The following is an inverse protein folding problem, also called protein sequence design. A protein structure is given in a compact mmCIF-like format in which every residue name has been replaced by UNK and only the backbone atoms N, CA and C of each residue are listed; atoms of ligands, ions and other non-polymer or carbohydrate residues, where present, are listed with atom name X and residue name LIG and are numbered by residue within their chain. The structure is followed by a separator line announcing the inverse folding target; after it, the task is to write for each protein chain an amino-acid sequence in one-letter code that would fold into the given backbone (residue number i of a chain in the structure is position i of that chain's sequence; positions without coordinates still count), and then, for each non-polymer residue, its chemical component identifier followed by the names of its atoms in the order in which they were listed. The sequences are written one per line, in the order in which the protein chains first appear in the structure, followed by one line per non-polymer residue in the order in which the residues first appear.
data_IF_297955233294
#
_entry.id   IF_297955233294
#
_cell.length_a   1.000
_cell.length_b   1.000
_cell.length_c   1.000
_cell.angle_alpha   90.00
_cell.angle_beta   90.00
_cell.angle_gamma   90.00
#
_symmetry.space_group_name_H-M   'P 1'
#
loop_
_entity.id
_entity.type
_entity.pdbx_description
1 polymer ?
#
# COMPACT_ATOMS: atom_id res chain seq x y z
N UNK A 1 -8.04 43.16 -6.41
CA UNK A 1 -7.14 42.62 -5.88
C UNK A 1 -7.48 41.16 -4.84
N UNK A 2 -8.84 41.20 -4.73
CA UNK A 2 -9.57 39.98 -3.76
C UNK A 2 -8.98 38.52 -4.75
N UNK A 3 -9.33 38.01 -5.99
CA UNK A 3 -8.99 37.33 -6.51
C UNK A 3 -7.78 36.93 -6.77
N UNK A 4 -6.59 37.95 -6.42
CA UNK A 4 -4.72 37.30 -6.41
C UNK A 4 -4.88 36.37 -5.47
N UNK A 5 -5.52 36.96 -4.49
CA UNK A 5 -5.05 35.76 -2.89
C UNK A 5 -5.93 34.56 -2.98
N UNK A 6 -7.06 34.89 -3.89
CA UNK A 6 -8.19 33.04 -3.29
C UNK A 6 -7.27 31.97 -4.58
N UNK A 7 -6.83 32.87 -5.60
CA UNK A 7 -6.29 32.31 -6.65
C UNK A 7 -4.69 31.71 -5.88
N UNK A 8 -3.68 32.28 -4.71
CA UNK A 8 -2.68 31.66 -4.39
C UNK A 8 -2.42 30.74 -3.53
N UNK A 9 -4.03 30.87 -2.69
CA UNK A 9 -4.26 29.96 -1.66
C UNK A 9 -4.66 28.50 -2.30
N UNK A 10 -5.32 28.59 -3.33
CA UNK A 10 -5.75 27.53 -3.84
C UNK A 10 -4.61 26.47 -4.84
N UNK A 11 -3.71 27.22 -5.46
CA UNK A 11 -2.49 26.96 -5.77
C UNK A 11 -1.35 26.12 -4.71
N UNK A 12 -1.43 26.48 -3.07
CA UNK A 12 -0.76 26.00 -2.61
C UNK A 12 -1.73 24.88 -1.69
N UNK A 13 -3.11 24.26 -1.29
CA UNK A 13 -3.58 23.82 -0.92
C UNK A 13 -3.09 22.52 -2.35
N UNK A 14 -3.21 22.88 -3.55
CA UNK A 14 -3.14 22.01 -4.60
C UNK A 14 -1.56 20.87 -4.23
N UNK A 15 -0.13 22.26 -4.06
CA UNK A 15 0.41 21.14 -3.97
C UNK A 15 0.46 20.01 -2.78
N UNK A 16 0.15 20.38 -1.86
CA UNK A 16 0.00 19.72 -0.49
C UNK A 16 -0.61 17.95 -0.41
N UNK A 17 -1.81 18.04 -1.35
CA UNK A 17 -2.66 16.70 -1.78
C UNK A 17 -1.64 16.27 -2.58
N UNK A 18 -1.30 16.40 -3.77
CA UNK A 18 0.01 15.84 -4.70
C UNK A 18 0.81 15.14 -4.04
N UNK A 19 1.40 16.28 -3.17
CA UNK A 19 2.32 15.62 -2.40
C UNK A 19 2.75 14.82 -1.88
N UNK A 20 0.85 14.05 -1.03
CA UNK A 20 1.15 12.92 -0.11
C UNK A 20 1.14 11.70 -1.20
N UNK A 21 0.92 11.88 -2.53
CA UNK A 21 0.41 10.84 -3.43
C UNK A 21 1.34 9.87 -4.19
N UNK A 22 2.68 10.98 -4.05
CA UNK A 22 3.89 10.80 -4.66
C UNK A 22 5.03 11.66 -3.44
N UNK A 23 5.24 10.53 -2.68
CA UNK A 23 6.49 10.79 -1.40
C UNK A 23 7.09 9.63 -1.04
N UNK A 24 8.32 9.64 -0.87
CA UNK A 24 8.71 8.07 0.09
C UNK A 24 8.53 8.83 1.76
N UNK A 25 8.48 7.32 1.83
CA UNK A 25 8.28 7.83 3.91
C UNK A 25 10.45 8.01 4.25
N UNK A 26 10.55 8.83 5.59
CA UNK A 26 11.49 8.69 5.89
C UNK A 26 11.92 7.61 6.91
N UNK A 27 11.91 6.26 5.97
CA UNK A 27 12.67 5.03 6.71
C UNK A 27 14.33 4.66 6.37
N UNK A 28 14.26 3.61 6.67
CA UNK A 28 15.68 3.14 6.82
C UNK A 28 16.64 2.86 5.26
N UNK A 29 15.53 2.68 4.23
CA UNK A 29 16.30 2.20 3.18
C UNK A 29 15.59 2.98 2.04
N UNK A 30 15.14 3.72 2.37
CA UNK A 30 13.98 4.67 1.27
C UNK A 30 14.55 6.25 0.51
N UNK A 31 14.89 6.61 -0.52
CA UNK A 31 15.10 7.78 -1.34
C UNK A 31 14.58 8.66 -0.35
N UNK A 32 14.69 9.70 -0.77
CA UNK A 32 14.18 11.47 -0.20
C UNK A 32 13.25 11.85 -1.06
N UNK A 33 13.10 11.70 -2.62
CA UNK A 33 12.24 11.95 -3.46
C UNK A 33 12.14 10.98 -3.86
N UNK A 34 10.73 10.06 -4.65
CA UNK A 34 10.48 9.35 -5.83
C UNK A 34 11.47 9.57 -7.17
N UNK A 35 11.68 8.68 -7.78
CA UNK A 35 12.28 9.10 -9.00
C UNK A 35 12.44 7.78 -9.96
N UNK A 36 12.84 7.60 -10.94
CA UNK A 36 12.94 6.79 -11.89
C UNK A 36 14.31 6.05 -11.42
N UNK A 37 14.04 4.96 -11.53
CA UNK A 37 15.05 3.61 -11.32
C UNK A 37 15.19 2.81 -12.70
N UNK A 38 16.03 3.10 -13.38
CA UNK A 38 16.16 2.00 -14.59
C UNK A 38 16.37 0.60 -14.38
N UNK A 39 17.18 -0.03 -13.30
CA UNK A 39 17.27 -1.50 -13.42
C UNK A 39 16.68 -1.67 -11.96
N UNK A 40 15.34 -1.90 -11.40
CA UNK A 40 15.26 -2.39 -10.45
C UNK A 40 15.08 -3.98 -10.79
N UNK A 41 15.30 -4.75 -10.02
CA UNK A 41 15.70 -6.03 -10.04
C UNK A 41 13.91 -7.01 -10.30
N UNK A 42 13.76 -8.02 -11.10
CA UNK A 42 13.10 -8.67 -11.12
C UNK A 42 11.53 -8.41 -10.58
N UNK A 43 11.22 -8.43 -9.12
CA UNK A 43 9.35 -7.94 -9.00
C UNK A 43 9.49 -7.15 -8.76
N UNK A 44 10.75 -6.31 -8.33
CA UNK A 44 9.96 -4.34 -8.29
C UNK A 44 10.55 -3.89 -9.68
N UNK A 45 10.83 -4.46 -10.47
CA UNK A 45 10.16 -3.57 -12.16
C UNK A 45 9.32 -2.94 -12.59
N UNK A 46 8.13 -3.32 -11.78
CA UNK A 46 7.03 -2.34 -11.75
C UNK A 46 7.49 -0.79 -11.66
N UNK A 47 8.15 -0.71 -10.10
CA UNK A 47 8.08 0.53 -10.54
C UNK A 47 9.43 1.44 -10.96
N UNK A 48 9.81 0.86 -11.84
CA UNK A 48 11.15 1.29 -12.42
C UNK A 48 10.77 3.21 -12.82
N UNK A 49 9.43 3.22 -13.42
CA UNK A 49 9.44 4.72 -13.64
C UNK A 49 9.10 5.66 -12.97
N UNK A 50 8.90 5.35 -11.38
CA UNK A 50 9.23 6.06 -10.12
C UNK A 50 9.10 5.07 -9.36
N UNK A 51 10.27 5.06 -8.42
CA UNK A 51 10.18 4.54 -7.12
C UNK A 51 10.61 5.16 -6.10
N UNK A 52 10.85 4.77 -4.62
CA UNK A 52 11.37 4.95 -3.53
C UNK A 52 12.51 4.33 -3.26
N UNK A 53 12.79 3.27 -3.79
CA UNK A 53 14.36 2.32 -3.26
C UNK A 53 14.45 2.50 -4.98
N UNK A 54 16.40 2.10 -4.44
CA UNK A 54 17.37 1.96 -5.50
C UNK A 54 17.20 0.45 -5.91
N UNK A 55 18.18 0.77 -6.96
CA UNK A 55 18.40 -0.94 -7.84
C UNK A 55 19.17 -1.83 -6.46
N UNK A 56 19.74 -1.11 -6.06
CA UNK A 56 20.98 -2.19 -5.05
C UNK A 56 19.49 -2.85 -3.75
N UNK A 57 19.03 -1.83 -2.92
CA UNK A 57 17.68 -2.13 -2.64
C UNK A 57 16.53 -3.55 -2.92
N UNK A 58 16.31 -3.11 -4.34
CA UNK A 58 15.22 -3.89 -5.50
C UNK A 58 15.88 -5.34 -5.26
N UNK A 59 17.59 -5.41 -5.44
CA UNK A 59 17.94 -6.51 -5.61
C UNK A 59 18.10 -7.34 -4.10
N UNK A 60 18.20 -6.68 -3.36
CA UNK A 60 18.56 -7.25 -1.64
C UNK A 60 16.76 -7.46 -1.32
N UNK A 61 15.65 -6.89 -1.94
CA UNK A 61 14.74 -7.65 -1.32
C UNK A 61 13.96 -9.09 -2.01
N UNK A 62 15.61 -9.72 -2.62
CA UNK A 62 15.45 -10.98 -3.11
C UNK A 62 16.43 -12.37 -2.34
N UNK A 63 17.03 -11.29 -2.08
CA UNK A 63 18.23 -12.32 -1.22
C UNK A 63 17.49 -12.79 0.24
N UNK A 64 18.23 -13.74 1.18
CA UNK A 64 17.95 -14.45 2.45
C UNK A 64 18.69 -13.75 3.17
N UNK A 65 18.19 -13.40 4.34
CA UNK A 65 19.04 -12.34 5.39
C UNK A 65 20.12 -11.67 4.59
N UNK A 66 19.08 -10.83 3.76
CA UNK A 66 19.70 -9.50 3.03
C UNK A 66 19.99 -8.25 4.21
N UNK A 67 20.86 -7.26 3.82
CA UNK A 67 21.46 -6.08 5.06
C UNK A 67 19.75 -5.20 4.54
N UNK A 68 18.79 -5.19 4.40
CA UNK A 68 17.08 -4.73 4.28
C UNK A 68 17.22 -5.17 6.37
N UNK A 69 16.78 -5.72 6.42
CA UNK A 69 15.86 -6.91 7.44
C UNK A 69 16.93 -7.67 8.53
N UNK A 70 17.92 -8.42 7.67
CA UNK A 70 18.57 -9.45 8.23
C UNK A 70 17.84 -10.50 8.96
N UNK A 71 16.57 -10.79 7.77
CA UNK A 71 15.71 -11.32 8.27
C UNK A 71 16.02 -13.30 7.52
N UNK A 72 15.62 -14.02 8.09
CA UNK A 72 15.69 -15.29 7.34
C UNK A 72 13.93 -15.59 7.59
N UNK A 73 13.68 -15.63 6.21
CA UNK A 73 12.68 -16.48 5.76
C UNK A 73 12.79 -18.26 6.23
N UNK A 74 13.64 -18.99 6.01
CA UNK A 74 13.62 -20.15 6.54
C UNK A 74 13.83 -20.23 8.07
N UNK A 75 13.16 -18.94 9.04
CA UNK A 75 13.26 -19.94 10.36
C UNK A 75 12.74 -21.11 11.26
N UNK A 76 11.94 -21.36 10.04
CA UNK A 76 11.06 -22.95 11.09
C UNK A 76 11.13 -23.92 10.29
N UNK A 77 11.75 -23.73 8.93
CA UNK A 77 12.00 -24.54 7.63
C UNK A 77 12.09 -23.73 6.24
N UNK A 78 12.34 -24.59 5.58
CA UNK A 78 12.28 -24.06 4.24
C UNK A 78 11.11 -23.80 3.59
N UNK A 79 11.04 -22.71 3.44
CA UNK A 79 10.01 -22.00 2.70
C UNK A 79 9.99 -21.62 1.26
N UNK A 80 8.27 -22.61 0.86
CA UNK A 80 8.40 -22.54 -0.33
C UNK A 80 8.32 -21.08 -1.57
N UNK A 81 8.77 -21.28 -2.66
CA UNK A 81 9.41 -20.31 -3.44
C UNK A 81 7.88 -19.53 -3.62
N UNK A 82 6.72 -20.31 -4.07
CA UNK A 82 5.51 -19.73 -3.76
C UNK A 82 5.07 -18.69 -3.13
N UNK A 83 5.62 -19.23 -1.16
CA UNK A 83 5.26 -18.57 -0.41
C UNK A 83 6.23 -17.21 -0.49
N UNK A 84 7.35 -17.42 -1.05
CA UNK A 84 8.76 -16.58 -0.30
C UNK A 84 8.51 -15.29 -1.39
N UNK A 85 7.57 -15.40 -2.75
CA UNK A 85 7.46 -14.44 -3.64
C UNK A 85 6.75 -13.11 -2.90
N UNK A 86 5.78 -13.66 -2.54
CA UNK A 86 4.66 -12.59 -1.55
C UNK A 86 5.31 -11.53 -0.86
N UNK A 87 6.47 -12.53 -0.01
CA UNK A 87 7.37 -11.47 1.01
C UNK A 87 8.17 -10.61 -0.10
N UNK A 88 8.85 -11.02 -0.86
CA UNK A 88 9.73 -10.35 -1.68
C UNK A 88 8.63 -9.04 -2.36
N UNK A 89 7.81 -9.55 -3.23
CA UNK A 89 6.53 -8.41 -3.57
C UNK A 89 6.29 -7.23 -2.38
N UNK A 90 6.02 -7.81 -1.59
CA UNK A 90 5.77 -6.71 -0.09
C UNK A 90 6.66 -5.84 0.18
N UNK A 91 7.83 -6.30 0.16
CA UNK A 91 9.20 -5.47 0.60
C UNK A 91 9.44 -4.68 -0.81
N UNK A 92 9.26 -4.70 -1.73
CA UNK A 92 9.16 -4.18 -2.89
C UNK A 92 7.88 -3.52 -3.02
N UNK A 93 7.12 -3.60 -2.22
CA UNK A 93 6.24 -2.64 -2.16
C UNK A 93 6.05 -1.64 -0.80
N UNK A 94 6.19 -1.95 -0.21
CA UNK A 94 7.11 -1.05 0.87
C UNK A 94 8.13 -0.20 0.82
N UNK A 95 8.83 -0.57 -0.35
CA UNK A 95 10.41 0.07 -0.03
C UNK A 95 10.14 1.25 -1.40
N UNK A 96 9.56 0.63 -2.87
CA UNK A 96 9.46 1.33 -3.81
C UNK A 96 8.52 2.04 -3.68
N UNK A 97 7.12 2.12 -3.33
CA UNK A 97 6.17 2.55 -4.08
C UNK A 97 6.20 3.72 -3.45
N UNK A 98 5.65 5.18 -4.60
CA UNK A 98 5.66 6.62 -4.08
C UNK A 98 4.43 6.91 -3.33
N UNK A 99 3.20 5.55 -3.78
CA UNK A 99 1.70 6.03 -3.16
C UNK A 99 1.42 6.26 -1.95
N UNK A 100 2.19 5.61 -1.01
CA UNK A 100 1.85 5.26 0.47
C UNK A 100 2.02 6.83 1.22
N UNK A 101 1.93 7.76 0.64
CA UNK A 101 1.67 8.92 1.56
C UNK A 101 1.06 9.04 2.37
N UNK A 102 -0.77 8.91 2.14
CA UNK A 102 -2.26 8.90 3.02
C UNK A 102 -1.81 7.63 4.02
N UNK A 103 -0.85 6.96 4.20
CA UNK A 103 -0.71 5.81 5.59
C UNK A 103 0.50 6.12 6.03
N UNK A 104 1.10 7.02 5.76
CA UNK A 104 2.79 7.19 6.37
C UNK A 104 2.05 7.87 7.67
N UNK A 105 2.73 7.46 9.13
CA UNK A 105 2.45 7.76 10.06
C UNK A 105 4.02 7.91 10.75
N UNK A 106 4.14 9.17 11.72
CA UNK A 106 5.43 9.44 12.03
C UNK A 106 5.48 8.39 13.67
N UNK A 107 6.44 8.41 13.79
CA UNK A 107 6.98 6.90 14.77
C UNK A 107 8.75 7.19 15.34
N UNK A 108 8.64 7.50 16.69
CA UNK A 108 9.54 7.53 17.74
C UNK A 108 10.50 6.14 17.74
N UNK A 109 11.06 5.95 16.63
CA UNK A 109 11.90 4.87 16.54
C UNK A 109 13.22 5.26 16.19
N UNK A 110 14.55 4.78 16.89
CA UNK A 110 15.78 4.93 16.46
C UNK A 110 16.76 4.72 15.30
N UNK A 111 15.72 3.90 14.36
CA UNK A 111 16.47 3.60 13.23
C UNK A 111 15.23 3.94 11.65
N UNK A 112 13.90 4.49 12.35
CA UNK A 112 13.00 5.03 11.40
C UNK A 112 12.21 6.24 11.77
N UNK A 113 11.58 7.07 10.80
CA UNK A 113 11.09 8.43 11.55
C UNK A 113 9.69 8.40 11.20
N UNK A 114 9.15 7.49 10.27
CA UNK A 114 8.29 7.21 9.85
C UNK A 114 8.00 5.55 9.09
N UNK A 115 7.03 5.07 9.18
CA UNK A 115 6.27 4.08 8.92
C UNK A 115 4.91 4.10 7.95
N UNK A 116 4.39 3.10 7.33
CA UNK A 116 3.11 2.68 7.02
C UNK A 116 2.57 2.21 8.28
N UNK A 117 0.72 2.65 8.07
CA UNK A 117 0.01 1.85 9.07
C UNK A 117 -1.27 1.37 8.28
N UNK A 118 -2.39 0.56 8.16
CA UNK A 118 -3.48 0.40 7.38
C UNK A 118 -3.37 1.02 6.26
N UNK A 119 -2.66 0.39 5.49
CA UNK A 119 -2.72 0.61 4.20
C UNK A 119 -3.47 -1.01 3.65
N UNK A 120 -4.75 -0.50 2.75
CA UNK A 120 -5.87 -1.58 2.42
C UNK A 120 -5.53 -1.97 1.22
N UNK A 121 -4.73 -3.53 1.58
CA UNK A 121 -4.62 -4.55 0.54
C UNK A 121 -5.77 -4.99 -0.13
N UNK A 122 -5.29 -5.43 -1.37
CA UNK A 122 -6.39 -5.73 -2.61
C UNK A 122 -6.91 -7.49 -1.88
N UNK A 123 -8.11 -7.20 -1.73
CA UNK A 123 -8.54 -9.20 -0.91
C UNK A 123 -7.73 -10.18 -1.97
N UNK A 124 -7.72 -9.87 -3.12
CA UNK A 124 -7.54 -10.92 -4.07
C UNK A 124 -5.47 -10.96 -3.57
N UNK A 125 -4.82 -9.92 -3.23
CA UNK A 125 -3.67 -10.31 -3.03
C UNK A 125 -3.64 -10.79 -1.89
N UNK A 126 -4.24 -10.84 -0.97
CA UNK A 126 -4.01 -11.21 0.60
C UNK A 126 -4.59 -12.69 0.57
N UNK A 127 -5.66 -13.27 -0.33
CA UNK A 127 -6.18 -14.49 -0.82
C UNK A 127 -5.13 -15.22 -1.66
N UNK A 128 -4.19 -14.52 -2.83
CA UNK A 128 -3.11 -15.18 -3.22
C UNK A 128 -1.82 -15.81 -2.14
N UNK A 129 -1.82 -14.54 -1.22
CA UNK A 129 -1.27 -14.67 -0.35
C UNK A 129 -0.68 -15.88 0.77
N UNK A 130 -1.86 -15.96 1.04
CA UNK A 130 -2.68 -16.51 1.97
C UNK A 130 -2.38 -18.30 1.71
N UNK A 131 -3.29 -18.48 0.62
CA UNK A 131 -3.37 -19.31 -0.38
C UNK A 131 -1.77 -20.47 -0.56
N UNK A 132 -0.97 -19.55 -0.88
CA UNK A 132 -0.09 -19.89 -1.32
C UNK A 132 1.30 -19.81 0.14
N UNK A 133 0.99 -19.63 0.99
CA UNK A 133 1.56 -19.72 2.07
C UNK A 133 1.43 -20.69 3.14
N UNK A 134 -0.07 -20.81 3.14
CA UNK A 134 -0.96 -21.92 4.12
C UNK A 134 -0.38 -23.55 4.21
N UNK A 135 0.67 -23.86 3.77
CA UNK A 135 1.17 -25.14 3.87
C UNK A 135 2.72 -24.99 4.40
N UNK A 136 3.52 -23.66 4.47
CA UNK A 136 4.28 -23.21 4.87
C UNK A 136 4.70 -23.01 6.09
N UNK A 137 5.60 -23.37 7.29
CA UNK A 137 5.71 -23.25 8.61
C UNK A 137 6.28 -21.63 9.14
N UNK A 138 6.25 -21.37 10.31
CA UNK A 138 6.02 -20.04 10.91
C UNK A 138 6.04 -20.67 12.67
N UNK A 139 7.19 -20.08 13.69
CA UNK A 139 6.88 -20.82 14.57
C UNK A 139 6.91 -19.14 15.92
N UNK A 140 6.33 -17.74 15.14
CA UNK A 140 5.84 -16.62 15.58
C UNK A 140 4.61 -15.73 14.81
N UNK A 141 4.00 -15.50 15.52
CA UNK A 141 2.46 -14.73 15.00
C UNK A 141 3.20 -13.27 14.74
N UNK A 142 3.92 -12.49 15.61
CA UNK A 142 4.50 -10.89 14.96
C UNK A 142 5.98 -11.22 14.78
N UNK A 143 6.15 -10.82 13.17
CA UNK A 143 7.57 -11.03 12.98
C UNK A 143 8.04 -9.26 13.04
N UNK A 144 7.83 -8.29 13.99
CA UNK A 144 8.46 -7.33 13.89
C UNK A 144 9.18 -7.47 15.58
N UNK A 145 8.78 -8.55 16.20
CA UNK A 145 9.74 -8.42 17.75
C UNK A 145 9.85 -9.76 18.21
N UNK A 146 10.55 -9.51 19.27
CA UNK A 146 10.91 -10.54 20.33
C UNK A 146 11.28 -11.88 19.26
N UNK A 147 12.34 -12.02 18.19
CA UNK A 147 13.28 -12.89 18.22
C UNK A 147 14.06 -13.39 18.64
N UNK A 148 14.29 -14.62 19.18
CA UNK A 148 15.38 -15.43 19.73
C UNK A 148 15.81 -15.90 18.82
N UNK A 149 17.14 -15.89 18.36
CA UNK A 149 17.70 -16.98 17.35
C UNK A 149 19.03 -17.50 18.19
N UNK A 150 18.91 -17.84 19.15
CA UNK A 150 19.90 -18.50 20.36
C UNK A 150 18.96 -20.12 20.51
N UNK A 151 18.22 -19.85 20.18
CA UNK A 151 17.32 -21.19 21.20
C UNK A 151 16.11 -21.77 19.61
N UNK A 152 16.48 -23.10 19.48
CA UNK A 152 15.73 -23.73 18.23
C UNK A 152 14.19 -23.80 18.88
N UNK A 153 13.00 -22.68 18.12
CA UNK A 153 12.18 -22.08 18.20
C UNK A 153 11.09 -23.66 17.71
N UNK A 154 9.79 -23.81 18.88
CA UNK A 154 8.95 -24.91 18.84
C UNK A 154 8.18 -24.52 17.38
N UNK A 155 8.17 -25.29 16.27
CA UNK A 155 7.48 -24.99 15.71
C UNK A 155 5.68 -25.15 15.41
N UNK A 156 5.01 -24.16 15.44
CA UNK A 156 3.46 -24.19 16.28
C UNK A 156 2.97 -23.36 14.54
N UNK A 157 2.06 -24.39 14.65
CA UNK A 157 0.88 -23.34 13.79
C UNK A 157 -0.02 -22.07 13.99
N UNK A 158 0.51 -21.11 13.03
CA UNK A 158 -0.09 -19.87 13.45
C UNK A 158 -1.40 -19.40 12.55
N UNK A 159 -2.35 -19.21 13.42
CA UNK A 159 -3.73 -18.80 12.92
C UNK A 159 -3.86 -17.08 12.05
N UNK A 160 -2.51 -16.42 12.42
CA UNK A 160 -2.27 -15.47 11.87
C UNK A 160 -0.92 -14.92 11.76
N UNK A 161 -0.30 -14.14 10.38
CA UNK A 161 1.02 -13.06 10.95
C UNK A 161 0.95 -11.92 10.78
N UNK A 162 1.93 -11.20 10.49
CA UNK A 162 2.18 -9.59 10.82
C UNK A 162 3.39 -9.71 10.05
N UNK A 163 3.80 -9.31 8.97
CA UNK A 163 5.03 -8.17 8.53
C UNK A 163 5.02 -7.49 7.77
N UNK A 164 5.86 -6.58 8.24
CA UNK A 164 5.97 -4.81 8.03
C UNK A 164 4.51 -4.68 8.28
N UNK A 165 3.71 -4.01 7.42
CA UNK A 165 2.78 -3.70 7.98
C UNK A 165 0.87 -4.31 7.12
N UNK A 166 1.43 -6.11 6.65
CA UNK A 166 0.61 -6.68 6.50
C UNK A 166 0.26 -7.74 7.25
N UNK A 167 -1.05 -7.65 7.52
CA UNK A 167 -1.63 -9.31 8.93
C UNK A 167 -2.33 -9.81 7.94
N UNK A 168 -2.23 -10.71 8.34
CA UNK A 168 -3.17 -12.03 7.64
C UNK A 168 -3.21 -13.15 8.22
N UNK A 169 -4.73 -13.47 8.07
CA UNK A 169 -5.24 -14.29 8.99
C UNK A 169 -5.55 -15.30 8.39
N UNK A 170 -5.53 -16.36 9.16
CA UNK A 170 -6.66 -18.01 8.58
C UNK A 170 -8.14 -17.93 7.91
N UNK A 171 -8.78 -17.12 8.54
CA UNK A 171 -10.46 -16.55 8.39
C UNK A 171 -10.58 -15.75 7.34
N UNK A 172 -8.75 -14.98 6.33
CA UNK A 172 -9.35 -14.11 5.78
C UNK A 172 -9.91 -12.82 6.41
N UNK A 173 -10.03 -12.87 7.85
CA UNK A 173 -10.74 -11.61 8.02
C UNK A 173 -10.05 -10.51 7.96
N UNK A 174 -9.60 -9.84 7.00
CA UNK A 174 -9.17 -8.70 6.89
C UNK A 174 -9.09 -7.87 7.99
N UNK A 175 -8.49 -7.15 8.72
CA UNK A 175 -8.23 -5.57 9.41
C UNK A 175 -9.28 -4.42 8.74
N UNK A 176 -10.45 -4.71 8.58
CA UNK A 176 -11.06 -3.44 8.71
C UNK A 176 -10.53 -2.80 10.21
N UNK A 177 -9.18 -2.31 10.10
CA UNK A 177 -9.27 -1.35 11.17
C UNK A 177 -9.78 0.42 10.62
N UNK A 178 -11.15 -0.21 10.65
CA UNK A 178 -12.29 1.02 11.16
C UNK A 178 -12.25 0.67 12.85
N UNK A 179 -11.25 0.76 13.13
CA UNK A 179 -11.51 1.02 14.53
C UNK A 179 -10.71 2.52 14.88
N UNK A 180 -11.76 3.30 14.23
CA UNK A 180 -12.60 4.33 15.52
C UNK A 180 -12.19 4.15 16.85
N UNK A 181 -11.32 5.36 16.67
CA UNK A 181 -11.77 6.02 18.05
C UNK A 181 -12.73 6.86 17.37
N UNK A 182 -14.01 6.57 17.45
CA UNK A 182 -15.15 7.04 17.08
C UNK A 182 -16.67 5.80 17.74
N UNK A 183 -17.00 5.83 18.47
CA UNK A 183 -18.23 5.44 18.79
C UNK A 183 -19.20 5.98 18.05
N UNK A 184 -19.67 4.97 16.90
CA UNK A 184 -20.74 6.01 15.80
C UNK A 184 -20.90 4.69 14.65
N UNK A 185 -22.00 4.25 15.06
CA UNK A 185 -22.27 3.03 13.69
C UNK A 185 -22.09 3.46 12.62
N UNK A 186 -21.37 2.53 11.88
CA UNK A 186 -21.02 1.90 10.89
C UNK A 186 -20.96 0.51 10.38
N UNK A 187 -21.92 -0.44 10.15
CA UNK A 187 -21.78 -1.58 9.81
C UNK A 187 -20.82 -2.11 9.13
N UNK A 188 -20.11 -3.32 9.22
CA UNK A 188 -19.22 -4.21 8.58
C UNK A 188 -19.24 -4.44 7.22
N UNK A 189 -18.16 -3.42 6.26
CA UNK A 189 -18.91 -4.02 4.54
C UNK A 189 -18.50 -5.27 4.06
N UNK A 190 -19.16 -5.59 3.52
CA UNK A 190 -19.08 -7.33 2.86
C UNK A 190 -17.76 -7.48 1.88
N UNK A 191 -17.82 -8.77 2.22
CA UNK A 191 -15.96 -8.61 1.16
C UNK A 191 -15.91 -8.36 0.10
N UNK A 192 -17.10 -9.00 -0.78
CA UNK A 192 -17.31 -8.32 -2.46
C UNK A 192 -17.23 -7.04 -2.96
N UNK A 193 -17.31 -6.05 -1.84
CA UNK A 193 -17.37 -4.87 -1.87
C UNK A 193 -16.03 -3.82 -1.66
N UNK A 194 -15.11 -4.93 -1.13
CA UNK A 194 -13.43 -4.51 -0.98
C UNK A 194 -12.50 -4.96 -2.06
N UNK A 195 -13.23 -5.81 -2.64
CA UNK A 195 -12.77 -6.34 -4.14
C UNK A 195 -13.01 -5.43 -5.23
N UNK A 196 -13.97 -5.44 -4.81
CA UNK A 196 -14.93 -3.98 -6.19
C UNK A 196 -14.11 -2.88 -5.99
N UNK A 197 -13.74 -2.36 -5.01
CA UNK A 197 -13.65 -1.60 -4.45
C UNK A 197 -11.62 -1.02 -4.65
N UNK A 198 -10.93 -2.53 -4.47
CA UNK A 198 -9.41 -2.31 -5.08
C UNK A 198 -9.68 -2.73 -6.29
N UNK A 199 -10.32 -3.19 -7.30
CA UNK A 199 -10.15 -3.48 -8.83
C UNK A 199 -10.54 -2.25 -9.41
N UNK A 200 -11.27 -1.23 -8.65
CA UNK A 200 -11.66 0.07 -9.36
C UNK A 200 -10.50 0.97 -9.06
N UNK A 201 -10.19 0.90 -7.78
CA UNK A 201 -8.87 1.59 -7.38
C UNK A 201 -7.58 1.76 -8.48
N UNK A 202 -7.32 0.25 -8.48
CA UNK A 202 -6.08 -0.30 -9.60
C UNK A 202 -6.53 0.64 -10.80
N UNK A 203 -7.41 0.32 -11.72
CA UNK A 203 -7.91 0.86 -13.20
C UNK A 203 -7.84 2.44 -12.93
N UNK A 204 -8.43 3.05 -11.68
CA UNK A 204 -8.33 4.14 -11.74
C UNK A 204 -7.40 4.80 -11.80
N UNK A 205 -5.74 4.27 -10.83
CA UNK A 205 -4.31 4.95 -10.91
C UNK A 205 -3.90 4.95 -12.21
N UNK A 206 -3.96 4.17 -13.07
CA UNK A 206 -3.33 3.25 -14.26
C UNK A 206 -3.71 4.61 -14.92
N UNK A 207 -5.58 5.00 -15.37
CA UNK A 207 -5.57 6.53 -16.00
C UNK A 207 -5.24 7.46 -15.23
N UNK A 208 -5.19 7.96 -13.67
CA UNK A 208 -4.14 9.02 -13.49
C UNK A 208 -3.13 8.91 -13.44
N UNK A 209 -2.35 7.89 -13.67
CA UNK A 209 -0.29 7.93 -14.25
C UNK A 209 -0.60 8.31 -15.72
N UNK A 210 -1.94 8.10 -16.76
CA UNK A 210 -1.43 8.25 -17.70
C UNK A 210 -2.51 9.57 -18.41
N UNK A 211 -1.42 10.24 -18.30
CA UNK A 211 -1.75 11.73 -19.17
C UNK A 211 -2.91 11.85 -20.20
N UNK A 212 -1.71 11.19 -21.40
CA UNK A 212 -2.77 10.65 -22.64
C UNK A 212 -4.01 10.18 -22.88
N UNK A 213 -4.13 9.52 -21.53
CA UNK A 213 -5.18 8.80 -20.96
C UNK A 213 -7.03 9.74 -21.69
N UNK A 214 -7.28 9.11 -22.55
CA UNK A 214 -9.17 10.27 -22.73
C UNK A 214 -9.97 10.42 -21.66
N UNK A 215 -9.59 9.82 -20.35
CA UNK A 215 -10.51 9.86 -19.36
C UNK A 215 -9.74 10.22 -18.07
N UNK A 216 -8.56 10.24 -18.35
CA UNK A 216 -7.35 11.29 -17.03
C UNK A 216 -8.10 12.49 -17.09
N UNK A 217 -8.69 12.92 -17.67
CA UNK A 217 -9.48 14.49 -17.13
C UNK A 217 -10.79 14.51 -16.19
N UNK A 218 -11.30 13.16 -16.21
CA UNK A 218 -12.26 13.02 -15.13
C UNK A 218 -11.89 12.92 -14.00
N UNK A 219 -10.76 12.22 -13.59
CA UNK A 219 -9.77 12.31 -12.55
C UNK A 219 -8.54 13.05 -12.08
N UNK A 220 -8.80 14.67 -12.68
CA UNK A 220 -8.40 15.47 -12.89
C UNK A 220 -9.11 16.29 -11.18
N UNK A 221 -8.66 16.81 -10.26
CA UNK A 221 -8.45 17.22 -8.96
C UNK A 221 -9.45 18.57 -9.41
N UNK A 222 -10.65 19.14 -8.61
CA UNK A 222 -11.70 20.46 -9.04
C UNK A 222 -10.42 21.57 -8.29
N UNK A 223 -10.46 22.67 -8.87
CA UNK A 223 -9.41 23.71 -8.17
C UNK A 223 -9.61 23.81 -6.96
N UNK A 224 -10.69 23.13 -5.86
CA UNK A 224 -10.46 23.54 -4.49
C UNK A 224 -9.43 21.92 -3.60
N UNK A 225 -8.91 21.22 -4.67
CA UNK A 225 -7.80 20.34 -4.52
C UNK A 225 -8.58 18.84 -3.90
N UNK A 226 -9.67 18.94 -2.86
CA UNK A 226 -10.22 18.22 -2.12
C UNK A 226 -11.16 16.50 -2.92
N UNK A 227 -11.10 17.07 -4.01
CA UNK A 227 -11.74 16.31 -4.97
C UNK A 227 -11.38 15.80 -6.16
N UNK A 228 -11.81 14.94 -6.96
CA UNK A 228 -12.23 14.59 -8.33
C UNK A 228 -13.84 15.27 -8.76
N UNK A 229 -13.91 15.63 -9.81
CA UNK A 229 -15.11 15.87 -10.67
C UNK A 229 -16.31 14.90 -10.44
N UNK A 230 -16.87 15.37 -9.28
CA UNK A 230 -18.59 14.12 -9.34
C UNK A 230 -18.77 14.53 -10.78
N UNK A 231 -19.30 13.20 -11.50
CA UNK A 231 -19.84 12.96 -12.73
C UNK A 231 -21.40 13.32 -11.88
N UNK A 232 -22.60 14.17 -12.26
CA UNK A 232 -23.97 13.97 -11.79
C UNK A 232 -24.40 13.02 -12.59
N UNK A 233 -25.13 11.73 -11.98
CA UNK A 233 -26.04 11.10 -13.21
C UNK A 233 -27.14 10.74 -12.24
N UNK A 234 -28.14 10.42 -13.06
CA UNK A 234 -29.75 10.15 -12.57
C UNK A 234 -30.34 9.30 -12.83
N UNK A 235 -29.24 7.90 -12.83
CA UNK A 235 -29.94 6.33 -12.58
C UNK A 235 -28.71 5.81 -11.59
N UNK A 236 -29.72 4.83 -11.23
CA UNK A 236 -28.79 3.91 -10.16
C UNK A 236 -27.52 3.15 -11.61
N UNK A 237 -27.79 2.66 -12.06
CA UNK A 237 -27.39 1.99 -13.41
C UNK A 237 -26.05 3.08 -13.36
N UNK A 238 -25.86 4.46 -14.42
CA UNK A 238 -24.48 5.06 -14.24
C UNK A 238 -24.21 5.07 -13.25
N UNK A 239 -24.74 5.46 -12.09
CA UNK A 239 -23.98 5.55 -10.43
C UNK A 239 -22.70 4.31 -10.49
N UNK A 240 -23.48 3.20 -10.69
CA UNK A 240 -22.37 1.95 -10.55
C UNK A 240 -21.32 1.72 -11.64
N UNK A 241 -21.38 2.49 -12.71
CA UNK A 241 -20.45 2.31 -13.62
C UNK A 241 -18.84 2.61 -12.75
N UNK A 242 -17.70 1.99 -13.78
CA UNK A 242 -16.78 2.27 -13.50
C UNK A 242 -15.95 3.85 -12.76
N UNK A 243 -16.75 4.83 -13.47
CA UNK A 243 -15.69 6.02 -13.05
C UNK A 243 -16.53 6.98 -12.22
N UNK A 244 -18.10 6.57 -11.91
CA UNK A 244 -18.15 7.47 -11.41
C UNK A 244 -17.95 6.66 -9.65
N UNK A 245 -17.62 5.54 -9.49
CA UNK A 245 -17.39 4.54 -8.47
C UNK A 245 -15.94 4.96 -8.50
N UNK A 246 -15.02 4.80 -9.21
CA UNK A 246 -13.61 5.69 -9.22
C UNK A 246 -13.50 6.98 -8.48
N UNK A 247 -14.28 7.70 -8.82
CA UNK A 247 -14.24 9.00 -8.47
C UNK A 247 -14.49 9.23 -7.38
N UNK A 248 -15.40 8.38 -6.51
CA UNK A 248 -16.00 8.47 -5.35
C UNK A 248 -14.86 7.96 -4.33
N UNK A 249 -14.53 6.70 -5.05
CA UNK A 249 -12.83 6.08 -4.34
C UNK A 249 -11.90 6.68 -3.85
N UNK A 250 -11.66 7.71 -5.10
CA UNK A 250 -10.94 8.37 -5.24
C UNK A 250 -10.63 9.48 -4.29
N UNK A 251 -12.07 10.24 -4.08
CA UNK A 251 -12.75 11.20 -3.72
C UNK A 251 -12.19 10.87 -1.87
N UNK A 252 -12.38 9.74 -1.54
CA UNK A 252 -12.59 8.94 -0.17
C UNK A 252 -10.98 9.17 0.50
N UNK A 253 -10.25 9.01 -1.05
CA UNK A 253 -8.82 8.64 -0.25
C UNK A 253 -7.91 10.20 -0.36
N UNK A 254 -8.73 11.57 -0.69
CA UNK A 254 -7.91 12.78 -0.65
C UNK A 254 -8.41 13.77 0.57
#
# INVERSE_FOLDING_TARGET
MWWVGVLLLSLASRAQSLEKLNMCMDAKHHKKEPGAEGQLYQQCAPWKDNACCTANTSAEAHDDNSYLYNFNWNHCGVMTNKCKKHFTQDTCFYECSPHLGPWIQQVDQSWRKERILHVPLCQEDCHSWWDDCKDDFTCKQDWHYGWDWTTGAVVEWVESFRFLCVHITKELTWSTHTNSREEGTTTPHPPQEAEKKCRVQREALKIVKDSSHLSHRLFTLIPLGKRCRCTKSGTNRTLNSFYPQAIRLMNYLH
#
